data_IF_220546048622
#
_entry.id   IF_220546048622
#
_cell.length_a   1.000
_cell.length_b   1.000
_cell.length_c   1.000
_cell.angle_alpha   90.00
_cell.angle_beta   90.00
_cell.angle_gamma   90.00
#
_symmetry.space_group_name_H-M   'P 1'
#
loop_
_entity.id
_entity.type
_entity.pdbx_description
1 polymer ?
#
# COMPACT_ATOMS: atom_id res chain seq x y z
N UNK A 1 16.07 -17.99 -3.49
CA UNK A 1 15.52 -18.20 -3.65
C UNK A 1 14.16 -17.41 -3.95
N UNK A 2 13.17 -17.63 -4.96
CA UNK A 2 11.85 -16.37 -5.33
C UNK A 2 10.86 -16.10 -4.12
N UNK A 3 10.64 -15.10 -3.77
CA UNK A 3 9.73 -14.46 -3.56
C UNK A 3 8.45 -15.28 -3.34
N UNK A 4 7.71 -15.05 -4.37
CA UNK A 4 6.75 -16.24 -4.95
C UNK A 4 7.08 -17.88 -4.21
N UNK A 5 8.30 -18.43 -4.15
CA UNK A 5 8.52 -19.38 -3.64
C UNK A 5 8.56 -19.51 -1.94
N UNK A 6 8.72 -18.22 -1.20
CA UNK A 6 8.42 -18.32 0.15
C UNK A 6 7.62 -18.00 0.42
N UNK A 7 6.49 -17.15 -0.09
CA UNK A 7 4.85 -16.96 0.22
C UNK A 7 4.33 -18.01 0.15
N UNK A 8 4.65 -18.98 -0.80
CA UNK A 8 4.01 -20.61 -0.75
C UNK A 8 4.19 -21.38 -0.06
N UNK A 9 5.58 -21.36 0.97
CA UNK A 9 5.67 -22.12 2.46
C UNK A 9 5.68 -21.31 3.43
N UNK A 10 4.76 -19.93 3.19
CA UNK A 10 4.24 -19.78 4.79
C UNK A 10 2.83 -19.64 4.44
N UNK A 11 2.35 -19.04 3.34
CA UNK A 11 0.76 -19.20 3.19
C UNK A 11 -0.02 -20.12 2.43
N UNK A 12 0.48 -21.31 2.77
CA UNK A 12 0.24 -22.66 1.74
C UNK A 12 -1.46 -22.88 1.40
N UNK A 13 -2.26 -22.18 2.17
CA UNK A 13 -3.78 -22.45 2.09
C UNK A 13 -4.09 -20.71 1.37
N UNK A 14 -3.37 -20.01 0.98
CA UNK A 14 -3.56 -18.86 0.24
C UNK A 14 -2.93 -18.59 -1.30
N UNK A 15 -3.03 -18.42 -2.19
CA UNK A 15 -2.79 -17.62 -3.31
C UNK A 15 -1.82 -16.50 -3.30
N UNK A 16 -0.65 -16.32 -2.56
CA UNK A 16 -0.28 -14.78 -2.59
C UNK A 16 1.24 -14.92 -3.74
N UNK A 17 0.90 -13.72 -4.37
CA UNK A 17 2.16 -13.80 -5.07
C UNK A 17 2.41 -11.90 -5.18
N UNK A 18 3.81 -11.78 -5.33
CA UNK A 18 4.32 -10.35 -5.35
C UNK A 18 3.82 -9.11 -5.85
N UNK A 19 3.11 -9.53 -7.45
CA UNK A 19 2.34 -8.83 -7.66
C UNK A 19 0.74 -8.48 -7.63
N UNK A 20 0.73 -9.81 -6.77
CA UNK A 20 -0.63 -9.45 -5.96
C UNK A 20 -0.88 -8.29 -4.86
N UNK A 21 0.75 -8.27 -4.16
CA UNK A 21 0.91 -7.34 -3.06
C UNK A 21 0.87 -5.96 -3.57
N UNK A 22 1.34 -5.96 -4.74
CA UNK A 22 0.92 -4.35 -5.33
C UNK A 22 -0.44 -3.56 -5.74
N UNK A 23 -1.10 -4.78 -6.31
CA UNK A 23 -2.66 -4.58 -6.57
C UNK A 23 -3.43 -4.11 -5.49
N UNK A 24 -3.25 -4.86 -4.26
CA UNK A 24 -4.03 -4.57 -3.13
C UNK A 24 -3.27 -3.37 -2.61
N UNK A 25 -2.16 -3.06 -2.32
CA UNK A 25 -1.78 -1.96 -2.21
C UNK A 25 -2.61 -0.52 -2.82
N UNK A 26 -2.01 -0.61 -3.86
CA UNK A 26 -2.70 0.35 -5.40
C UNK A 26 -3.80 0.43 -5.17
N UNK A 27 -4.98 -0.49 -4.62
CA UNK A 27 -6.20 -0.29 -4.85
C UNK A 27 -6.84 0.08 -3.74
N UNK A 28 -6.20 -0.38 -2.45
CA UNK A 28 -6.29 0.63 -0.79
C UNK A 28 -5.78 1.93 -1.06
N UNK A 29 -4.79 2.25 -1.96
CA UNK A 29 -4.08 3.94 -1.32
C UNK A 29 -4.83 4.58 -2.08
N UNK A 30 -5.54 3.78 -3.45
CA UNK A 30 -6.44 5.07 -4.21
C UNK A 30 -7.52 5.37 -3.49
N UNK A 31 -8.12 4.79 -3.19
CA UNK A 31 -9.67 4.48 -2.96
C UNK A 31 -9.90 5.12 -1.00
N UNK A 32 -8.72 4.84 -0.91
CA UNK A 32 -8.62 5.95 0.46
C UNK A 32 -8.43 7.12 0.23
N UNK A 33 -8.06 7.66 -1.35
CA UNK A 33 -8.30 9.59 -1.69
C UNK A 33 -7.32 10.08 -1.32
N UNK A 34 -6.78 10.01 -0.22
CA UNK A 34 -5.90 11.21 0.13
C UNK A 34 -4.33 11.73 -0.40
N UNK A 35 -4.03 10.12 -0.88
CA UNK A 35 -2.92 10.48 -2.01
C UNK A 35 -2.96 10.63 -3.16
N UNK A 36 -2.05 11.37 -3.87
CA UNK A 36 -1.94 11.36 -5.33
C UNK A 36 -1.69 10.18 -6.14
N UNK A 37 -2.54 10.27 -7.13
CA UNK A 37 -2.27 9.02 -7.86
C UNK A 37 -0.71 8.54 -8.13
N UNK A 38 0.28 10.32 -8.56
CA UNK A 38 1.71 9.93 -9.01
C UNK A 38 2.33 9.72 -7.82
N UNK A 39 2.16 9.86 -6.27
CA UNK A 39 2.36 9.48 -6.31
C UNK A 39 2.54 7.99 -5.09
N UNK A 40 1.57 7.39 -5.70
CA UNK A 40 1.19 5.76 -5.38
C UNK A 40 2.00 5.55 -6.49
N UNK A 41 1.70 5.60 -7.59
CA UNK A 41 2.58 4.85 -9.10
C UNK A 41 4.25 4.93 -8.37
N UNK A 42 4.64 6.29 -8.43
CA UNK A 42 6.28 6.36 -8.00
C UNK A 42 6.44 5.70 -7.08
N UNK A 43 5.86 4.95 -5.66
CA UNK A 43 5.86 3.95 -4.93
C UNK A 43 6.45 2.67 -5.17
N UNK A 44 5.34 2.31 -6.30
CA UNK A 44 5.39 1.16 -7.05
C UNK A 44 6.31 0.91 -7.94
N UNK A 45 7.34 1.96 -8.25
CA UNK A 45 8.46 2.02 -9.30
C UNK A 45 7.72 1.89 -10.46
N UNK A 46 6.53 2.75 -10.98
CA UNK A 46 5.59 2.62 -12.39
C UNK A 46 6.29 3.88 -12.92
N UNK A 47 6.62 3.71 -14.32
CA UNK A 47 6.81 5.06 -15.14
C UNK A 47 5.40 5.59 -15.92
N UNK A 48 5.73 6.77 -16.06
CA UNK A 48 4.28 7.39 -16.44
C UNK A 48 4.51 6.50 -17.75
N UNK A 49 2.93 7.14 -18.16
CA UNK A 49 2.18 6.11 -19.16
C UNK A 49 2.59 6.77 -20.41
N UNK A 50 2.22 8.32 -19.80
CA UNK A 50 2.52 10.09 -21.01
C UNK A 50 3.36 9.57 -20.87
N UNK A 51 4.22 9.49 -22.72
CA UNK A 51 5.86 9.74 -22.48
C UNK A 51 5.84 11.58 -22.30
N UNK A 52 5.38 12.20 -22.54
CA UNK A 52 5.20 13.74 -22.77
C UNK A 52 5.63 14.39 -21.17
N UNK A 53 4.79 13.63 -20.27
CA UNK A 53 4.18 14.02 -18.56
C UNK A 53 5.78 13.64 -18.68
N UNK A 54 6.21 12.32 -18.75
CA UNK A 54 7.58 11.80 -18.53
C UNK A 54 8.94 12.56 -18.36
N UNK A 55 8.63 13.27 -19.50
CA UNK A 55 9.94 14.09 -20.22
C UNK A 55 10.14 15.09 -19.06
N UNK A 56 9.12 15.80 -18.77
CA UNK A 56 8.79 16.91 -17.68
C UNK A 56 8.72 16.73 -16.25
N UNK A 57 8.03 15.46 -16.39
CA UNK A 57 7.91 15.74 -14.63
C UNK A 57 8.91 14.67 -14.10
N UNK A 58 9.89 15.11 -13.78
CA UNK A 58 10.66 14.35 -13.07
C UNK A 58 11.05 14.13 -11.15
N UNK A 59 9.62 14.90 -10.77
CA UNK A 59 9.38 14.56 -9.92
C UNK A 59 9.37 13.14 -8.82
N UNK A 60 10.45 12.78 -7.66
CA UNK A 60 10.51 11.82 -7.06
C UNK A 60 9.46 11.70 -5.79
N UNK A 61 9.32 12.63 -5.30
CA UNK A 61 7.87 12.96 -4.37
C UNK A 61 7.86 12.24 -3.31
N UNK A 62 9.59 12.53 -2.92
CA UNK A 62 9.92 11.63 -1.47
C UNK A 62 9.55 11.73 -0.62
N UNK A 63 9.00 13.03 -0.14
CA UNK A 63 8.18 13.64 0.86
C UNK A 63 6.38 12.92 1.48
N UNK A 64 6.12 12.88 0.31
CA UNK A 64 4.35 12.34 -0.06
C UNK A 64 4.58 10.82 0.13
N UNK A 65 5.95 10.51 -0.73
CA UNK A 65 6.01 8.86 -0.17
C UNK A 65 6.55 7.97 1.13
N UNK A 66 7.18 9.29 1.78
CA UNK A 66 7.44 8.54 3.10
C UNK A 66 5.66 8.88 4.02
N UNK A 67 5.11 9.68 3.68
CA UNK A 67 3.64 10.12 4.64
C UNK A 67 3.05 8.86 3.86
N UNK A 68 2.82 8.27 2.57
CA UNK A 68 2.38 7.15 2.47
C UNK A 68 2.93 5.69 2.75
N UNK A 69 4.25 5.59 2.88
CA UNK A 69 4.46 4.62 3.44
C UNK A 69 4.41 4.22 4.86
N UNK A 70 4.66 5.35 6.07
CA UNK A 70 3.79 5.62 7.22
C UNK A 70 2.14 4.86 7.16
N UNK A 71 1.24 5.63 6.08
CA UNK A 71 -0.23 5.61 6.72
C UNK A 71 0.04 4.07 6.22
N UNK A 72 0.59 3.68 5.47
CA UNK A 72 0.10 2.23 4.59
C UNK A 72 0.71 1.05 5.82
N UNK A 73 2.01 1.54 6.69
CA UNK A 73 2.23 0.87 7.79
C UNK A 73 1.19 0.61 8.83
N UNK A 74 0.59 2.05 8.93
CA UNK A 74 -0.50 2.29 10.13
C UNK A 74 -1.94 1.30 10.05
N UNK A 75 -2.06 1.29 8.33
CA UNK A 75 -3.63 0.49 7.99
C UNK A 75 -2.83 -0.86 8.04
N UNK A 76 -1.92 -1.47 8.09
CA UNK A 76 -1.30 -3.12 8.00
C UNK A 76 -2.15 -3.20 9.61
N UNK A 77 -1.09 -2.25 9.94
CA UNK A 77 -1.37 -2.60 12.01
C UNK A 77 -2.52 -2.95 12.06
N UNK A 78 -3.16 -1.86 11.87
CA UNK A 78 -5.35 -1.95 12.02
C UNK A 78 -5.74 -3.62 11.57
N UNK A 79 -5.07 -3.74 10.27
CA UNK A 79 -5.71 -4.84 9.70
C UNK A 79 -5.37 -6.10 10.70
N UNK A 80 -4.26 -5.98 11.00
CA UNK A 80 -3.73 -7.15 12.24
C UNK A 80 -4.07 -7.41 13.55
N UNK A 81 -3.75 -5.67 14.03
CA UNK A 81 -5.02 -5.91 15.39
C UNK A 81 -6.34 -6.33 15.68
N UNK A 82 -6.99 -5.87 14.11
CA UNK A 82 -8.52 -6.05 14.00
C UNK A 82 -9.65 -4.99 14.83
N UNK A 83 -10.52 -5.19 15.09
CA UNK A 83 -11.77 -3.92 15.49
C UNK A 83 -10.79 -3.49 17.23
N UNK A 84 -10.67 -2.09 17.25
CA UNK A 84 -10.42 -1.42 18.52
C UNK A 84 -11.85 -1.60 19.11
N UNK A 85 -11.52 -2.46 20.05
CA UNK A 85 -12.77 -2.29 20.86
C UNK A 85 -12.86 -1.27 22.00
N UNK A 86 -13.96 -0.75 22.01
CA UNK A 86 -14.56 0.42 22.45
C UNK A 86 -15.44 0.31 23.75
N UNK A 87 -14.96 -0.33 25.40
CA UNK A 87 -15.85 -0.10 26.01
C UNK A 87 -16.52 0.75 26.58
N UNK A 88 -17.96 0.99 26.07
CA UNK A 88 -18.82 1.63 26.45
C UNK A 88 -19.34 1.30 27.52
N UNK A 89 -18.31 1.63 29.02
CA UNK A 89 -18.84 1.19 30.55
C UNK A 89 -20.39 1.41 30.58
N UNK A 90 -20.96 1.18 31.40
CA UNK A 90 -22.48 0.90 32.26
C UNK A 90 -22.10 2.11 33.07
N UNK A 91 -22.98 3.53 32.19
CA UNK A 91 -23.21 4.82 33.39
C UNK A 91 -23.80 4.19 34.69
N UNK A 92 -22.82 4.39 35.73
CA UNK A 92 -23.25 4.39 37.25
C UNK A 92 -24.52 4.58 37.45
#
# INVERSE_FOLDING_TARGET
MTLTKAFKMIWREYRVVPHGCRHFFSTIANDHGQFRHDVIEAALAHKDRDAIRATYNRATYIEERHKLAQWWADELEAMRDGAKVIHIGKSA
#
